data_IF_010016899041
#
_entry.id   IF_010016899041
#
_cell.length_a   1.000
_cell.length_b   1.000
_cell.length_c   1.000
_cell.angle_alpha   90.00
_cell.angle_beta   90.00
_cell.angle_gamma   90.00
#
_symmetry.space_group_name_H-M   'P 1'
#
loop_
_entity.id
_entity.type
_entity.pdbx_description
1 polymer ?
#
# COMPACT_ATOMS: atom_id res chain seq x y z
N UNK A 1 -20.81 -28.11 13.56
CA UNK A 1 -21.49 -28.35 13.28
C UNK A 1 -22.18 -27.44 11.74
N UNK A 2 -21.38 -27.87 10.50
CA UNK A 2 -22.26 -26.90 9.41
C UNK A 2 -23.51 -26.34 9.13
N UNK A 3 -24.37 -25.60 9.74
CA UNK A 3 -25.63 -25.67 10.06
C UNK A 3 -26.27 -25.29 8.11
N UNK A 4 -26.77 -26.09 7.49
CA UNK A 4 -27.61 -25.90 6.42
C UNK A 4 -28.38 -24.98 5.66
N UNK A 5 -27.53 -24.01 5.37
CA UNK A 5 -28.84 -22.69 4.74
C UNK A 5 -29.61 -23.11 4.26
N UNK A 6 -30.83 -22.71 4.21
CA UNK A 6 -31.90 -23.23 3.89
C UNK A 6 -32.09 -22.30 2.71
N UNK A 7 -31.23 -21.26 1.69
CA UNK A 7 -31.54 -20.77 0.61
C UNK A 7 -30.23 -20.45 0.05
N UNK A 8 -29.52 -21.62 -0.81
CA UNK A 8 -28.08 -21.51 -1.41
C UNK A 8 -28.14 -21.21 -2.50
N UNK A 9 -29.06 -21.33 -3.45
CA UNK A 9 -28.93 -21.14 -4.70
C UNK A 9 -30.03 -19.90 -5.44
N UNK A 10 -30.91 -19.86 -4.60
CA UNK A 10 -32.30 -19.16 -5.28
C UNK A 10 -32.84 -18.34 -3.66
N UNK A 11 -33.45 -17.36 -4.05
CA UNK A 11 -33.91 -16.52 -2.48
C UNK A 11 -35.04 -16.01 -3.00
N UNK A 12 -35.95 -16.35 -2.02
CA UNK A 12 -37.52 -15.96 -2.98
C UNK A 12 -37.38 -14.27 -2.69
N UNK A 13 -38.12 -13.63 -3.62
CA UNK A 13 -38.10 -12.34 -4.11
C UNK A 13 -39.03 -11.02 -2.75
N UNK A 14 -39.70 -11.92 -2.11
CA UNK A 14 -40.02 -11.12 -0.74
C UNK A 14 -39.92 -11.66 0.49
N UNK A 15 -39.32 -11.22 1.30
CA UNK A 15 -38.91 -11.56 2.72
C UNK A 15 -37.97 -11.47 3.14
N UNK A 16 -37.61 -11.70 4.53
CA UNK A 16 -36.09 -10.85 5.15
C UNK A 16 -35.23 -12.35 5.74
N UNK A 17 -34.11 -12.46 5.07
CA UNK A 17 -33.46 -13.17 5.36
C UNK A 17 -32.51 -13.19 5.95
N UNK A 18 -31.92 -14.07 7.11
CA UNK A 18 -30.23 -13.80 8.02
C UNK A 18 -29.90 -14.21 6.94
N UNK A 19 -28.43 -13.76 6.66
CA UNK A 19 -27.20 -14.20 6.25
C UNK A 19 -26.77 -15.01 6.96
N UNK A 20 -26.21 -16.20 6.08
CA UNK A 20 -25.50 -17.35 6.84
C UNK A 20 -26.28 -18.36 7.44
N UNK A 21 -27.46 -18.16 7.86
CA UNK A 21 -28.27 -18.75 8.47
C UNK A 21 -29.81 -19.48 7.24
N UNK A 22 -30.05 -18.28 7.08
CA UNK A 22 -31.41 -18.54 5.42
C UNK A 22 -30.49 -18.41 4.18
N UNK A 23 -29.91 -17.23 3.91
CA UNK A 23 -29.36 -16.82 2.43
C UNK A 23 -27.57 -17.49 2.80
N UNK A 24 -26.94 -17.45 1.47
CA UNK A 24 -25.86 -17.96 1.50
C UNK A 24 -25.15 -16.41 0.90
N UNK A 25 -24.15 -15.74 1.20
CA UNK A 25 -23.30 -14.71 1.21
C UNK A 25 -22.72 -14.85 -0.48
N UNK A 26 -22.95 -13.70 -1.54
CA UNK A 26 -22.28 -13.69 -2.72
C UNK A 26 -23.61 -12.71 -3.89
N UNK A 27 -23.17 -13.31 -5.02
CA UNK A 27 -23.67 -12.03 -5.93
C UNK A 27 -25.23 -13.19 -6.25
N UNK A 28 -26.07 -12.75 -6.44
CA UNK A 28 -27.58 -12.86 -6.86
C UNK A 28 -27.60 -11.96 -8.00
N UNK A 29 -28.70 -12.08 -9.27
CA UNK A 29 -29.72 -11.56 -10.13
C UNK A 29 -30.57 -11.88 -9.41
N UNK A 30 -31.72 -10.80 -10.03
CA UNK A 30 -33.53 -10.87 -10.00
C UNK A 30 -33.65 -10.33 -11.39
N UNK A 31 -34.78 -10.86 -11.95
CA UNK A 31 -34.73 -10.41 -13.28
C UNK A 31 -36.90 -10.40 -13.18
N UNK A 32 -36.45 -9.02 -12.52
CA UNK A 32 -38.02 -8.33 -12.12
C UNK A 32 -39.03 -7.42 -13.28
N UNK A 33 -40.29 -8.38 -13.53
CA UNK A 33 -40.99 -8.33 -14.64
C UNK A 33 -41.44 -6.58 -13.97
N UNK A 34 -41.12 -5.67 -12.88
CA UNK A 34 -41.76 -4.78 -12.06
C UNK A 34 -41.06 -3.71 -11.01
N UNK A 35 -41.35 -3.23 -10.64
CA UNK A 35 -40.88 -2.28 -9.43
C UNK A 35 -40.68 -3.00 -8.22
N UNK A 36 -39.59 -2.36 -7.61
CA UNK A 36 -39.11 -3.11 -6.06
C UNK A 36 -37.90 -2.97 -5.54
N UNK A 37 -37.54 -3.23 -3.96
CA UNK A 37 -37.00 -2.70 -3.26
C UNK A 37 -36.30 -3.72 -2.58
N UNK A 38 -34.79 -3.66 -2.03
CA UNK A 38 -34.27 -4.35 -1.13
C UNK A 38 -33.11 -3.78 -0.36
N UNK A 39 -33.28 -4.37 0.72
CA UNK A 39 -32.60 -3.52 1.87
C UNK A 39 -31.52 -4.68 2.49
N UNK A 40 -30.11 -3.95 2.70
CA UNK A 40 -28.75 -5.10 3.05
C UNK A 40 -28.59 -4.16 4.35
N UNK A 41 -28.36 -5.34 5.64
CA UNK A 41 -28.05 -4.97 7.07
C UNK A 41 -26.92 -5.46 7.02
N UNK A 42 -25.61 -3.98 7.09
CA UNK A 42 -24.34 -4.55 7.06
C UNK A 42 -24.06 -5.05 8.71
N UNK A 43 -22.91 -5.62 8.89
CA UNK A 43 -22.77 -5.54 10.45
C UNK A 43 -21.83 -4.21 11.02
N UNK A 44 -21.58 -3.91 9.59
CA UNK A 44 -20.91 -2.18 10.90
C UNK A 44 -22.10 -1.04 10.81
N UNK A 45 -21.33 -0.52 11.51
CA UNK A 45 -22.31 0.91 11.97
C UNK A 45 -22.79 1.97 10.68
N UNK A 46 -22.84 1.58 9.46
CA UNK A 46 -23.02 2.03 8.37
C UNK A 46 -24.80 2.29 8.08
N UNK A 47 -25.42 1.76 9.17
CA UNK A 47 -27.05 1.72 9.12
C UNK A 47 -27.41 0.90 7.57
N UNK A 48 -28.52 0.89 7.77
CA UNK A 48 -29.39 0.17 6.65
C UNK A 48 -29.25 0.51 5.04
N UNK A 49 -28.83 -0.09 4.37
CA UNK A 49 -28.64 0.41 2.97
C UNK A 49 -30.09 0.09 1.77
N UNK A 50 -30.72 0.18 1.80
CA UNK A 50 -31.91 0.83 0.48
C UNK A 50 -31.66 0.76 -0.47
N UNK A 51 -32.16 -0.37 -1.67
CA UNK A 51 -31.83 0.28 -2.72
C UNK A 51 -32.96 -0.11 -3.27
N UNK A 52 -33.78 0.74 -4.42
CA UNK A 52 -35.20 1.04 -4.97
C UNK A 52 -34.62 0.48 -6.74
N UNK A 53 -35.63 -0.18 -7.53
CA UNK A 53 -35.61 -0.76 -8.75
C UNK A 53 -37.03 -0.09 -8.98
N UNK A 54 -36.81 0.51 -10.18
CA UNK A 54 -38.05 1.01 -11.10
C UNK A 54 -38.03 0.61 -12.67
N UNK A 55 -39.29 -0.04 -13.13
CA UNK A 55 -39.54 -0.72 -14.12
C UNK A 55 -39.12 -1.88 -14.14
N UNK A 56 -39.16 -2.57 -15.44
CA UNK A 56 -38.56 -4.15 -15.86
C UNK A 56 -37.38 -4.54 -16.03
N UNK A 57 -36.77 -4.83 -15.53
CA UNK A 57 -35.09 -4.95 -15.74
C UNK A 57 -34.20 -5.92 -14.81
N UNK A 58 -33.03 -6.55 -15.66
CA UNK A 58 -32.19 -7.41 -14.36
C UNK A 58 -31.43 -6.38 -13.78
N UNK A 59 -31.88 -7.36 -12.27
CA UNK A 59 -30.98 -6.27 -10.87
C UNK A 59 -30.42 -7.58 -10.32
N UNK A 60 -29.11 -6.52 -9.80
CA UNK A 60 -27.91 -7.79 -9.30
C UNK A 60 -27.33 -7.14 -8.14
N UNK A 61 -27.39 -8.05 -6.85
CA UNK A 61 -27.12 -7.95 -5.21
C UNK A 61 -26.07 -8.63 -5.34
N UNK A 62 -24.53 -8.18 -4.70
CA UNK A 62 -23.74 -9.31 -3.22
C UNK A 62 -24.47 -8.75 -2.35
N UNK A 63 -24.35 -9.87 -1.16
CA UNK A 63 -24.63 -9.89 -0.03
C UNK A 63 -23.82 -11.02 -0.15
N UNK A 64 -22.65 -9.69 1.11
CA UNK A 64 -21.72 -9.91 1.59
C UNK A 64 -21.76 -10.61 3.11
N UNK A 65 -20.38 -11.55 3.62
CA UNK A 65 -20.28 -12.04 4.27
C UNK A 65 -20.89 -11.70 5.92
N UNK A 66 -20.43 -10.22 5.80
CA UNK A 66 -20.74 -9.67 7.39
C UNK A 66 -22.07 -9.07 7.23
N UNK A 67 -23.07 -9.26 6.16
CA UNK A 67 -24.22 -9.21 6.48
C UNK A 67 -24.98 -9.85 7.49
N UNK A 68 -25.62 -8.93 8.24
CA UNK A 68 -26.35 -9.61 9.02
C UNK A 68 -27.93 -10.52 8.65
N UNK A 69 -28.29 -9.45 7.59
CA UNK A 69 -29.65 -9.66 6.90
C UNK A 69 -29.79 -8.73 5.80
N UNK A 70 -30.49 -9.79 5.17
CA UNK A 70 -31.05 -9.10 3.57
C UNK A 70 -32.54 -8.69 3.83
N UNK A 71 -33.50 -8.04 3.23
CA UNK A 71 -34.71 -7.63 3.13
C UNK A 71 -35.42 -7.78 1.93
N UNK A 72 -36.03 -8.22 0.89
CA UNK A 72 -36.03 -8.03 -0.57
C UNK A 72 -37.93 -8.13 -0.78
N UNK A 73 -38.17 -7.38 -1.21
CA UNK A 73 -39.61 -6.74 -2.01
C UNK A 73 -39.76 -6.68 -3.36
N UNK A 74 -38.83 -7.74 -4.07
CA UNK A 74 -39.12 -7.61 -5.42
C UNK A 74 -40.18 -8.76 -6.13
N UNK A 75 -40.70 -8.56 -7.10
CA UNK A 75 -41.44 -9.45 -7.26
C UNK A 75 -41.64 -10.64 -7.78
N UNK A 76 -39.70 -11.13 -8.09
CA UNK A 76 -39.40 -12.11 -8.69
C UNK A 76 -38.12 -12.54 -7.94
N UNK A 77 -37.46 -13.87 -7.99
CA UNK A 77 -36.47 -14.49 -7.36
C UNK A 77 -35.33 -13.73 -7.71
N UNK A 78 -34.34 -14.22 -6.95
CA UNK A 78 -32.59 -14.06 -6.66
C UNK A 78 -32.41 -15.37 -6.95
N UNK A 79 -31.65 -15.17 -7.92
CA UNK A 79 -30.68 -16.42 -8.03
C UNK A 79 -29.62 -16.27 -8.28
N UNK A 80 -28.60 -17.22 -7.60
CA UNK A 80 -27.22 -16.84 -7.42
C UNK A 80 -26.44 -16.92 -8.69
N UNK A 81 -25.58 -15.98 -8.98
CA UNK A 81 -24.59 -16.42 -9.82
C UNK A 81 -23.55 -17.23 -9.82
N UNK A 82 -23.54 -18.46 -10.18
CA UNK A 82 -22.60 -19.43 -9.75
C UNK A 82 -21.28 -19.10 -11.07
N UNK A 83 -19.98 -18.50 -10.72
CA UNK A 83 -18.85 -18.07 -11.39
C UNK A 83 -18.50 -19.43 -11.71
N UNK A 84 -18.45 -20.24 -12.66
CA UNK A 84 -18.47 -21.48 -13.29
C UNK A 84 -16.56 -21.33 -13.17
N UNK A 85 -16.09 -21.88 -12.44
CA UNK A 85 -14.21 -21.71 -12.71
C UNK A 85 -13.87 -22.86 -14.34
N UNK A 86 -14.51 -22.31 -14.64
CA UNK A 86 -13.74 -22.75 -16.39
C UNK A 86 -12.21 -22.71 -16.52
N UNK A 87 -11.77 -24.25 -16.37
CA UNK A 87 -10.58 -23.87 -17.41
C UNK A 87 -9.58 -23.13 -17.29
N UNK A 88 -8.14 -23.20 -16.85
CA UNK A 88 -7.08 -22.81 -16.86
C UNK A 88 -7.16 -22.32 -18.54
N UNK A 89 -6.81 -21.02 -18.79
CA UNK A 89 -6.47 -20.26 -20.45
C UNK A 89 -4.77 -20.82 -20.26
N UNK A 90 -5.28 -21.50 -21.80
CA UNK A 90 -3.99 -21.74 -22.51
C UNK A 90 -3.04 -20.73 -22.85
N UNK A 91 -1.50 -20.47 -23.16
CA UNK A 91 -0.68 -19.89 -22.48
C UNK A 91 -0.78 -18.69 -24.15
N UNK A 92 -1.75 -18.40 -24.87
CA UNK A 92 -1.87 -17.53 -25.58
C UNK A 92 -3.04 -16.18 -25.83
N UNK A 93 -3.87 -16.30 -24.34
CA UNK A 93 -5.02 -15.32 -24.68
C UNK A 93 -5.08 -14.70 -23.57
N UNK A 94 -3.99 -14.34 -22.46
CA UNK A 94 -3.50 -13.39 -20.97
C UNK A 94 -3.63 -12.29 -22.35
N UNK A 95 -5.12 -11.43 -21.42
CA UNK A 95 -4.89 -10.07 -22.01
C UNK A 95 -4.15 -9.33 -21.47
N UNK A 96 -3.22 -8.38 -21.49
CA UNK A 96 -1.69 -8.19 -20.70
C UNK A 96 -2.41 -8.12 -19.37
N UNK A 97 -1.53 -8.79 -18.49
CA UNK A 97 -1.61 -8.66 -16.80
C UNK A 97 -0.94 -7.12 -16.49
N UNK A 98 -2.33 -6.21 -16.05
CA UNK A 98 -1.88 -5.32 -15.54
C UNK A 98 -0.30 -5.24 -15.11
N UNK A 99 0.45 -4.50 -15.12
CA UNK A 99 1.86 -5.21 -14.79
C UNK A 99 1.52 -5.13 -12.87
N UNK A 100 1.92 -5.87 -12.42
CA UNK A 100 1.60 -6.31 -10.80
C UNK A 100 2.31 -4.84 -10.20
N UNK A 101 1.79 -4.47 -9.57
CA UNK A 101 2.50 -3.24 -8.63
C UNK A 101 3.52 -3.75 -8.00
N UNK A 102 4.74 -3.25 -8.25
CA UNK A 102 5.99 -3.61 -8.38
C UNK A 102 6.67 -3.14 -6.43
N UNK A 103 6.62 -4.07 -5.70
CA UNK A 103 7.38 -3.88 -4.40
C UNK A 103 8.43 -2.70 -4.51
N UNK A 104 8.07 -1.74 -3.57
CA UNK A 104 9.08 -0.61 -3.27
C UNK A 104 9.99 -1.80 -2.55
N UNK A 105 11.64 -1.56 -2.51
CA UNK A 105 12.45 -2.45 -1.77
C UNK A 105 12.36 -1.86 -0.25
N UNK A 106 12.42 -2.89 0.28
CA UNK A 106 12.46 -3.20 1.61
C UNK A 106 14.04 -2.90 2.63
N UNK A 107 13.98 -2.08 3.33
CA UNK A 107 15.83 -2.28 4.09
C UNK A 107 15.31 -2.71 5.57
N UNK A 108 16.24 -3.07 5.91
CA UNK A 108 16.41 -3.63 7.40
C UNK A 108 16.91 -2.41 8.05
N UNK A 109 15.88 -2.10 8.93
CA UNK A 109 16.38 -1.28 10.50
C UNK A 109 16.89 -1.11 11.38
N UNK A 110 17.60 -2.23 11.19
CA UNK A 110 18.81 -2.34 11.88
C UNK A 110 20.25 -1.81 11.59
N UNK A 111 20.67 -1.16 10.06
CA UNK A 111 21.37 -0.96 9.14
C UNK A 111 21.73 0.28 9.86
N UNK A 112 23.34 0.78 10.09
CA UNK A 112 23.53 1.59 10.26
C UNK A 112 23.01 3.30 9.84
N UNK A 113 22.67 4.07 10.14
CA UNK A 113 21.61 5.24 9.77
C UNK A 113 21.83 5.92 8.45
N UNK A 114 23.61 6.22 8.60
CA UNK A 114 24.50 6.86 7.13
C UNK A 114 24.21 5.61 6.29
N UNK A 115 24.56 4.51 6.59
CA UNK A 115 24.73 3.43 5.22
C UNK A 115 22.94 3.26 4.89
N UNK A 116 22.32 3.24 5.56
CA UNK A 116 20.80 2.92 5.38
C UNK A 116 20.09 4.64 4.38
N UNK A 117 20.58 5.98 4.95
CA UNK A 117 20.14 6.48 3.97
C UNK A 117 20.59 7.19 2.63
N UNK A 118 22.16 6.50 2.45
CA UNK A 118 22.86 6.41 1.68
C UNK A 118 22.11 5.14 0.67
N UNK A 119 22.10 4.34 1.16
CA UNK A 119 20.87 3.23 0.11
C UNK A 119 19.67 3.57 -0.50
N UNK A 120 19.14 4.55 0.40
CA UNK A 120 17.99 4.91 0.60
C UNK A 120 18.13 6.27 -0.85
N UNK A 121 18.83 6.66 -0.63
CA UNK A 121 19.32 8.26 -1.86
C UNK A 121 19.26 7.27 -3.55
N UNK A 122 19.77 5.70 -3.70
CA UNK A 122 20.55 4.95 -4.29
C UNK A 122 19.91 3.68 -4.21
N UNK A 123 18.59 3.56 -4.70
CA UNK A 123 17.88 2.52 -4.80
C UNK A 123 18.25 1.60 -5.99
N UNK A 124 18.31 2.42 -6.97
CA UNK A 124 19.31 1.92 -8.15
C UNK A 124 20.45 1.11 -8.16
N UNK A 125 21.08 1.47 -7.19
CA UNK A 125 22.16 0.54 -6.72
C UNK A 125 21.64 -0.70 -5.73
N UNK A 126 20.69 -0.76 -5.32
CA UNK A 126 20.04 -2.20 -4.38
C UNK A 126 19.87 -2.65 -5.18
N UNK A 127 19.12 -2.78 -6.08
CA UNK A 127 18.37 -3.67 -7.36
C UNK A 127 19.83 -3.75 -8.29
N UNK A 128 20.67 -3.18 -8.70
CA UNK A 128 21.79 -3.40 -9.46
C UNK A 128 22.65 -4.28 -8.69
N UNK A 129 22.87 -4.35 -7.43
CA UNK A 129 23.64 -5.39 -6.50
C UNK A 129 22.62 -6.73 -6.99
N UNK A 130 21.68 -6.70 -6.45
CA UNK A 130 21.05 -8.36 -6.86
C UNK A 130 20.57 -8.53 -7.78
N UNK A 131 20.53 -7.79 -8.83
CA UNK A 131 19.68 -8.33 -9.94
C UNK A 131 21.37 -8.52 -11.52
N UNK A 132 22.19 -7.74 -10.98
CA UNK A 132 22.95 -7.81 -12.27
C UNK A 132 22.72 -6.98 -13.21
N UNK A 133 21.71 -5.64 -13.30
CA UNK A 133 20.76 -5.33 -14.29
C UNK A 133 22.07 -3.92 -14.80
N UNK A 134 22.52 -4.16 -15.63
CA UNK A 134 22.97 -2.94 -16.58
C UNK A 134 22.88 -1.39 -15.88
N UNK A 135 23.86 -0.28 -15.13
CA UNK A 135 23.36 0.65 -14.67
C UNK A 135 22.01 1.44 -15.23
N UNK A 136 22.71 1.03 -16.68
CA UNK A 136 21.79 2.45 -17.90
C UNK A 136 20.39 2.15 -17.60
N UNK A 137 19.48 1.03 -17.16
CA UNK A 137 18.05 0.72 -17.51
C UNK A 137 17.26 2.08 -16.33
N UNK A 138 17.84 2.37 -15.68
CA UNK A 138 16.92 3.06 -14.41
C UNK A 138 17.92 4.37 -14.11
N UNK A 139 16.97 5.69 -15.13
CA UNK A 139 17.48 6.82 -14.65
C UNK A 139 18.55 7.24 -13.95
N UNK A 140 19.95 7.80 -14.45
CA UNK A 140 20.19 8.77 -14.74
C UNK A 140 21.26 9.26 -15.71
N UNK A 141 21.80 8.41 -16.12
CA UNK A 141 23.02 8.45 -17.00
C UNK A 141 22.43 8.78 -19.30
N UNK A 142 21.18 9.36 -18.83
CA UNK A 142 20.39 9.51 -20.31
C UNK A 142 21.14 11.25 -20.67
N UNK A 143 21.56 11.75 -19.61
CA UNK A 143 21.25 13.39 -19.96
C UNK A 143 23.03 13.72 -19.59
N UNK A 144 24.12 12.85 -18.23
CA UNK A 144 25.34 13.01 -18.13
C UNK A 144 26.58 12.53 -18.66
N UNK A 145 26.40 11.40 -19.44
CA UNK A 145 27.32 10.58 -20.13
C UNK A 145 28.16 10.94 -20.98
N UNK A 146 27.54 11.86 -21.87
CA UNK A 146 28.26 11.75 -23.40
C UNK A 146 28.17 13.43 -23.29
N UNK A 147 27.33 14.37 -23.02
CA UNK A 147 27.15 15.30 -22.98
C UNK A 147 28.10 16.59 -22.72
N UNK A 148 28.70 15.96 -20.97
CA UNK A 148 29.78 16.52 -21.05
C UNK A 148 31.37 16.70 -21.51
N UNK A 149 31.80 15.45 -21.95
CA UNK A 149 32.92 15.07 -22.50
C UNK A 149 32.69 16.28 -24.81
N UNK A 150 31.18 16.02 -24.91
CA UNK A 150 31.28 16.39 -26.48
C UNK A 150 31.55 17.78 -26.33
N UNK A 151 30.74 18.70 -25.14
CA UNK A 151 30.86 19.81 -25.07
C UNK A 151 32.50 20.30 -24.40
N UNK A 152 33.24 19.68 -23.79
CA UNK A 152 34.42 19.89 -23.10
C UNK A 152 35.43 19.70 -24.30
N UNK A 153 35.11 19.23 -25.48
CA UNK A 153 35.85 19.04 -26.46
C UNK A 153 35.76 19.74 -27.53
N UNK A 154 34.53 20.29 -27.64
CA UNK A 154 33.83 21.36 -28.69
C UNK A 154 34.61 22.70 -27.97
N UNK A 155 33.99 22.80 -26.65
CA UNK A 155 34.90 24.04 -26.23
C UNK A 155 36.55 24.20 -26.51
N UNK A 156 37.12 23.14 -26.15
CA UNK A 156 39.01 23.08 -26.48
C UNK A 156 39.23 22.89 -27.93
N UNK A 157 37.87 22.72 -28.34
CA UNK A 157 38.36 23.03 -30.32
C UNK A 157 38.00 24.41 -30.27
N UNK A 158 37.45 25.07 -30.01
CA UNK A 158 37.01 26.75 -30.11
C UNK A 158 38.28 27.23 -29.18
N UNK A 159 38.31 26.78 -28.32
CA UNK A 159 39.99 27.76 -27.52
C UNK A 159 40.68 27.32 -28.55
N UNK A 160 41.19 26.36 -29.03
CA UNK A 160 42.52 26.09 -30.32
C UNK A 160 42.03 26.92 -31.06
N UNK A 161 40.48 27.30 -31.85
CA UNK A 161 40.65 27.84 -32.74
C UNK A 161 40.68 29.78 -32.35
N UNK A 162 40.76 29.71 -31.14
CA UNK A 162 40.82 31.02 -30.72
C UNK A 162 42.32 31.43 -30.24
N UNK A 163 43.50 30.73 -30.50
CA UNK A 163 44.86 31.03 -30.44
C UNK A 163 45.59 29.85 -30.95
N UNK A 164 45.86 30.82 -32.52
CA UNK A 164 46.73 29.69 -32.86
C UNK A 164 47.85 29.59 -32.92
N UNK A 165 48.70 30.26 -31.56
CA UNK A 165 50.19 29.80 -31.28
C UNK A 165 50.06 28.91 -30.30
N UNK A 166 49.27 28.10 -29.56
CA UNK A 166 48.96 26.27 -28.79
C UNK A 166 49.19 25.68 -30.95
N UNK A 167 50.56 25.32 -31.16
CA UNK A 167 50.73 24.03 -32.14
C UNK A 167 49.67 22.79 -31.66
N UNK A 168 49.47 22.16 -32.69
CA UNK A 168 48.36 20.78 -32.31
C UNK A 168 49.32 20.06 -31.44
N UNK A 169 50.25 20.15 -31.12
CA UNK A 169 50.63 18.76 -29.66
C UNK A 169 49.97 19.68 -28.56
N UNK A 170 49.73 21.18 -28.00
CA UNK A 170 49.60 21.85 -27.04
C UNK A 170 48.04 21.58 -26.92
N UNK A 171 47.12 21.37 -28.22
CA UNK A 171 45.84 20.97 -27.82
C UNK A 171 45.81 19.21 -27.30
N UNK A 172 46.60 18.98 -27.95
CA UNK A 172 46.03 16.97 -27.87
C UNK A 172 46.33 17.31 -26.18
N UNK A 173 47.27 17.84 -25.48
CA UNK A 173 47.72 17.33 -24.26
C UNK A 173 46.40 18.16 -23.25
N UNK A 174 45.73 19.44 -23.73
CA UNK A 174 44.45 19.85 -22.68
C UNK A 174 43.80 18.95 -22.90
N UNK A 175 43.56 17.96 -24.20
CA UNK A 175 42.26 17.91 -24.09
C UNK A 175 42.66 16.07 -23.36
N UNK A 176 43.99 15.42 -23.72
CA UNK A 176 44.64 14.77 -22.25
C UNK A 176 44.08 14.88 -21.13
N UNK A 177 44.69 16.05 -20.29
CA UNK A 177 44.26 16.31 -19.29
C UNK A 177 43.12 16.87 -18.51
N UNK A 178 42.34 17.64 -19.28
CA UNK A 178 40.84 17.44 -19.53
C UNK A 178 40.25 16.12 -19.28
N UNK A 179 40.56 15.22 -19.85
CA UNK A 179 39.30 13.76 -19.84
C UNK A 179 40.47 13.57 -18.54
N UNK A 180 41.74 13.90 -18.06
CA UNK A 180 41.90 13.18 -17.06
C UNK A 180 41.33 13.98 -16.01
N UNK A 181 41.39 15.09 -15.82
CA UNK A 181 40.86 15.76 -15.01
C UNK A 181 38.73 15.51 -14.65
N UNK A 182 38.57 15.27 -15.65
CA UNK A 182 36.79 14.63 -15.27
C UNK A 182 36.80 13.30 -15.32
N UNK A 183 38.04 12.44 -15.88
CA UNK A 183 37.81 11.22 -15.45
C UNK A 183 38.28 10.77 -13.54
N UNK A 184 39.24 11.96 -13.02
CA UNK A 184 39.48 12.11 -11.52
C UNK A 184 38.42 12.78 -11.09
N UNK A 185 37.44 13.35 -11.14
CA UNK A 185 36.44 14.06 -10.68
C UNK A 185 35.20 12.95 -10.87
N UNK A 186 35.03 11.99 -12.20
CA UNK A 186 33.94 10.98 -11.90
C UNK A 186 34.33 10.19 -11.08
N UNK A 187 35.77 9.62 -10.81
CA UNK A 187 36.17 8.47 -10.34
C UNK A 187 36.31 8.87 -8.57
N UNK A 188 36.42 10.43 -8.18
CA UNK A 188 35.80 10.69 -6.27
C UNK A 188 34.85 10.55 -6.66
N UNK A 189 33.48 10.81 -7.41
CA UNK A 189 32.58 10.44 -6.85
C UNK A 189 31.80 9.28 -7.48
N UNK A 190 32.62 8.15 -7.68
CA UNK A 190 31.85 7.21 -7.92
C UNK A 190 32.62 6.02 -6.90
N UNK A 191 33.99 6.49 -5.90
CA UNK A 191 34.51 6.09 -5.16
C UNK A 191 33.53 5.33 -4.07
N UNK A 192 32.46 6.28 -3.38
CA UNK A 192 31.82 6.28 -1.82
C UNK A 192 30.64 5.21 -2.30
N UNK A 193 29.98 5.63 -3.52
CA UNK A 193 29.03 4.49 -4.69
C UNK A 193 29.45 3.28 -4.41
N UNK A 194 31.19 2.70 -5.11
CA UNK A 194 31.62 1.16 -5.12
C UNK A 194 31.58 0.87 -3.75
N UNK A 195 32.06 1.48 -2.74
CA UNK A 195 32.29 0.94 -1.40
C UNK A 195 30.83 0.76 -1.04
N UNK A 196 29.90 1.55 -1.33
CA UNK A 196 28.89 1.31 -0.84
C UNK A 196 27.85 -0.05 -1.36
N UNK A 197 28.46 -0.18 -2.85
CA UNK A 197 28.27 -1.62 -3.49
C UNK A 197 28.76 -2.88 -2.94
N UNK A 198 30.02 -2.55 -2.78
CA UNK A 198 30.64 -3.56 -2.11
C UNK A 198 30.03 -3.91 -0.72
N UNK A 199 29.99 -2.98 0.08
CA UNK A 199 29.24 -3.35 1.49
C UNK A 199 27.46 -4.29 1.69
N UNK A 200 27.23 -3.10 0.45
CA UNK A 200 25.29 -4.29 -0.17
C UNK A 200 25.84 -5.67 -1.01
N UNK A 201 26.40 -5.86 -1.42
CA UNK A 201 27.07 -7.24 -2.18
C UNK A 201 27.48 -8.11 -0.60
N UNK A 202 28.35 -7.68 0.18
CA UNK A 202 29.03 -8.20 1.38
C UNK A 202 27.41 -8.69 2.36
N UNK A 203 26.63 -7.84 2.49
CA UNK A 203 25.74 -8.14 3.07
C UNK A 203 24.36 -7.86 2.46
N UNK A 204 23.96 -8.86 1.74
CA UNK A 204 22.66 -9.47 0.75
C UNK A 204 21.04 -9.40 1.82
N UNK A 205 21.45 -9.36 2.90
CA UNK A 205 20.51 -9.95 3.69
C UNK A 205 19.85 -8.24 4.01
N UNK A 206 20.65 -6.54 3.92
CA UNK A 206 19.81 -5.84 4.40
C UNK A 206 18.80 -4.98 3.62
N UNK A 207 18.64 -5.89 2.64
CA UNK A 207 17.43 -5.49 1.36
C UNK A 207 16.58 -6.80 0.78
N UNK A 208 15.23 -6.72 0.72
CA UNK A 208 14.76 -7.08 0.09
C UNK A 208 14.15 -6.22 -1.44
N UNK A 209 14.25 -7.02 -2.21
CA UNK A 209 13.70 -5.94 -4.00
C UNK A 209 12.75 -7.02 -4.38
N UNK A 210 11.73 -6.35 -5.04
CA UNK A 210 10.43 -7.48 -5.78
C UNK A 210 11.02 -8.56 -6.67
N UNK A 211 12.12 -9.03 -6.91
CA UNK A 211 12.32 -9.90 -7.13
C UNK A 211 12.55 -11.53 -6.57
N UNK A 212 12.85 -10.58 -4.75
CA UNK A 212 12.55 -11.43 -4.03
C UNK A 212 11.52 -12.76 -3.73
N UNK A 213 10.55 -11.98 -4.48
CA UNK A 213 8.99 -12.19 -4.19
C UNK A 213 8.68 -13.07 -5.22
N UNK A 214 7.70 -14.45 -5.15
CA UNK A 214 6.59 -14.87 -6.24
C UNK A 214 5.51 -13.88 -5.72
N UNK A 215 4.44 -13.96 -6.99
CA UNK A 215 3.94 -13.36 -7.21
C UNK A 215 2.51 -13.22 -6.16
N UNK A 216 2.25 -13.87 -5.15
CA UNK A 216 0.95 -14.02 -4.19
C UNK A 216 2.00 -13.43 -2.86
N UNK A 217 2.97 -13.32 -2.89
CA UNK A 217 3.94 -12.69 -1.72
C UNK A 217 4.06 -11.36 -1.88
N UNK A 218 4.40 -10.83 -3.24
CA UNK A 218 4.43 -9.72 -3.98
C UNK A 218 3.04 -9.00 -3.51
N UNK A 219 1.82 -9.70 -3.88
CA UNK A 219 0.58 -8.83 -4.00
C UNK A 219 0.46 -8.48 -2.05
N UNK A 220 0.63 -9.54 -1.04
CA UNK A 220 0.98 -9.31 -0.04
C UNK A 220 1.78 -8.09 0.51
N UNK A 221 2.80 -7.87 0.07
CA UNK A 221 3.48 -6.90 0.40
C UNK A 221 3.61 -5.68 0.14
N UNK A 222 2.79 -5.91 -1.02
CA UNK A 222 2.55 -4.61 -1.45
C UNK A 222 1.02 -4.01 -0.97
N UNK A 223 0.08 -4.93 0.23
CA UNK A 223 -0.65 -4.70 0.55
C UNK A 223 -0.32 -3.83 1.95
N UNK A 224 0.78 -4.72 2.77
CA UNK A 224 1.49 -4.20 4.05
C UNK A 224 1.99 -2.72 3.50
N UNK A 225 2.87 -2.51 2.70
CA UNK A 225 3.45 -1.15 2.23
C UNK A 225 2.19 -0.28 1.82
N UNK A 226 0.98 -0.68 1.40
CA UNK A 226 0.16 0.21 0.84
C UNK A 226 -1.03 0.63 2.54
N UNK A 227 -1.08 0.03 3.55
CA UNK A 227 -1.46 0.04 5.17
C UNK A 227 -0.52 0.99 5.67
N UNK A 228 1.32 1.10 5.98
CA UNK A 228 1.90 1.97 6.49
C UNK A 228 2.08 3.29 5.63
N UNK A 229 2.00 3.01 4.03
CA UNK A 229 2.13 4.38 3.30
C UNK A 229 0.37 5.14 4.21
N UNK A 230 -0.84 4.68 4.21
CA UNK A 230 -1.66 5.20 4.74
C UNK A 230 -1.35 6.09 6.20
N UNK A 231 -1.13 5.10 7.15
CA UNK A 231 -0.47 5.56 8.49
C UNK A 231 0.35 6.82 8.49
N UNK A 232 1.64 6.42 7.54
CA UNK A 232 2.54 7.48 7.63
C UNK A 232 2.21 8.84 7.26
N UNK A 233 1.01 8.94 6.10
CA UNK A 233 0.59 9.66 5.76
C UNK A 233 -0.58 10.82 6.50
N UNK A 234 -1.28 10.36 7.48
CA UNK A 234 -2.24 11.08 8.43
C UNK A 234 -1.63 11.92 8.94
N UNK A 235 -2.13 13.12 9.45
CA UNK A 235 -1.51 14.34 9.67
C UNK A 235 -1.83 13.92 11.05
N UNK A 236 -2.66 13.22 12.08
CA UNK A 236 -2.54 12.68 13.48
C UNK A 236 -1.59 11.69 13.40
N UNK A 237 -0.88 10.87 12.79
CA UNK A 237 0.40 10.42 12.86
C UNK A 237 1.63 11.60 12.92
N UNK A 238 1.52 12.34 11.85
CA UNK A 238 2.86 13.42 11.83
C UNK A 238 2.88 14.31 13.25
N UNK A 239 1.54 14.59 13.14
CA UNK A 239 1.39 15.74 14.97
C UNK A 239 2.02 14.82 16.13
N UNK A 240 2.34 13.53 16.29
CA UNK A 240 2.24 12.78 17.03
C UNK A 240 1.48 12.44 18.32
N UNK A 241 0.06 12.44 18.01
CA UNK A 241 -1.04 12.61 18.68
C UNK A 241 -0.82 10.82 18.96
N UNK A 242 -0.84 9.83 18.43
CA UNK A 242 -0.51 8.65 18.12
C UNK A 242 0.43 8.44 19.49
N UNK A 243 0.45 8.99 20.72
CA UNK A 243 1.77 8.65 21.55
C UNK A 243 1.86 7.26 21.99
N UNK A 244 2.69 6.68 20.86
CA UNK A 244 2.86 5.36 21.72
C UNK A 244 4.51 5.13 21.07
N UNK A 245 5.03 5.45 22.35
CA UNK A 245 6.41 5.81 22.08
C UNK A 245 7.72 5.23 21.30
N UNK A 246 6.89 4.10 20.45
CA UNK A 246 7.66 3.37 19.61
C UNK A 246 7.76 3.34 17.63
N UNK A 247 6.47 4.53 17.55
CA UNK A 247 5.55 4.06 16.56
C UNK A 247 6.74 4.18 15.04
N UNK A 248 7.16 5.25 14.93
CA UNK A 248 8.24 5.71 13.93
C UNK A 248 9.56 4.51 14.01
N UNK A 249 9.72 3.80 15.05
CA UNK A 249 10.77 2.63 14.36
C UNK A 249 9.73 1.10 14.59
N UNK A 250 8.32 1.38 14.78
CA UNK A 250 7.78 -0.15 14.80
C UNK A 250 7.13 -0.20 13.06
N UNK A 251 6.57 0.62 12.77
CA UNK A 251 5.93 0.69 11.09
C UNK A 251 7.32 0.11 10.17
N UNK A 252 8.10 0.87 10.42
CA UNK A 252 9.67 0.05 9.91
C UNK A 252 9.94 -1.27 9.91
N UNK A 253 9.90 -1.62 11.11
CA UNK A 253 10.00 -3.09 11.76
C UNK A 253 9.24 -3.79 11.25
N UNK A 254 7.97 -3.87 11.43
CA UNK A 254 7.12 -4.56 10.92
C UNK A 254 7.12 -4.65 9.21
N UNK A 255 6.92 -3.58 8.48
CA UNK A 255 7.33 -3.69 7.05
C UNK A 255 8.72 -4.90 6.72
N UNK A 256 9.44 -4.48 7.59
CA UNK A 256 10.30 -5.82 7.16
C UNK A 256 10.66 -6.99 7.56
N UNK A 257 9.79 -7.54 8.67
CA UNK A 257 9.94 -8.19 9.26
C UNK A 257 8.44 -9.38 8.65
N UNK A 258 7.37 -8.67 7.99
CA UNK A 258 6.88 -8.83 6.75
C UNK A 258 7.23 -9.26 5.45
N UNK A 259 8.31 -8.59 5.22
CA UNK A 259 9.27 -8.63 3.70
C UNK A 259 10.25 -9.63 3.43
N UNK A 260 10.96 -9.98 5.31
CA UNK A 260 11.89 -11.06 5.64
C UNK A 260 11.17 -12.36 5.32
N UNK A 261 9.88 -12.69 6.21
CA UNK A 261 9.21 -14.32 5.93
C UNK A 261 8.62 -14.30 4.77
N UNK A 262 8.13 -13.34 4.04
CA UNK A 262 7.66 -13.55 2.82
C UNK A 262 8.49 -14.12 1.63
N UNK A 263 9.87 -13.53 1.67
CA UNK A 263 11.26 -13.32 0.74
C UNK A 263 11.73 -15.01 1.06
N UNK A 264 11.54 -14.83 3.02
CA UNK A 264 11.70 -16.92 3.02
C UNK A 264 10.85 -18.10 2.42
N UNK A 265 9.80 -17.70 2.42
CA UNK A 265 8.63 -18.53 1.53
C UNK A 265 8.94 -18.62 0.46
N UNK A 266 9.19 -17.57 -0.70
CA UNK A 266 9.29 -17.51 -1.73
C UNK A 266 10.29 -18.05 -2.12
N UNK A 267 11.62 -18.02 -1.04
CA UNK A 267 13.03 -18.86 -1.72
C UNK A 267 12.39 -20.31 -1.17
N UNK A 268 12.12 -20.47 -0.23
CA UNK A 268 11.76 -22.11 0.08
C UNK A 268 10.86 -22.88 -1.46
N UNK A 269 9.96 -22.38 -1.47
CA UNK A 269 9.05 -22.23 -2.74
C UNK A 269 9.50 -22.52 -3.92
N UNK A 270 10.12 -21.98 -4.49
CA UNK A 270 11.39 -22.06 -5.67
C UNK A 270 12.55 -23.13 -5.39
N UNK A 271 12.84 -23.38 -4.11
CA UNK A 271 13.71 -24.61 -3.89
C UNK A 271 13.11 -26.14 -4.11
N UNK A 272 11.91 -26.07 -3.68
CA UNK A 272 10.90 -27.33 -3.32
C UNK A 272 10.71 -27.58 -5.07
N UNK A 273 10.50 -26.21 -5.75
CA UNK A 273 10.30 -26.48 -7.12
C UNK A 273 11.34 -26.85 -8.21
N UNK A 274 12.52 -26.65 -8.01
CA UNK A 274 13.24 -27.28 -8.62
C UNK A 274 14.09 -28.67 -8.14
N UNK A 275 13.61 -29.38 -6.70
CA UNK A 275 13.46 -30.37 -6.25
C UNK A 275 12.51 -30.86 -7.30
N UNK A 276 11.58 -30.73 -7.18
CA UNK A 276 9.84 -31.25 -8.48
C UNK A 276 10.83 -31.05 -9.63
N UNK A 277 11.35 -30.16 -10.19
CA UNK A 277 11.61 -30.13 -11.64
C UNK A 277 12.24 -31.53 -12.45
N UNK A 278 12.98 -32.15 -11.63
CA UNK A 278 13.98 -33.50 -11.91
C UNK A 278 13.10 -34.71 -11.99
N UNK A 279 11.77 -34.74 -11.94
CA UNK A 279 11.30 -35.69 -12.67
C UNK A 279 11.05 -36.34 -11.17
N UNK A 280 9.68 -36.19 -10.24
CA UNK A 280 9.82 -37.10 -9.04
C UNK A 280 8.95 -38.19 -8.95
N UNK A 281 9.57 -39.23 -8.30
CA UNK A 281 8.35 -40.44 -7.75
C UNK A 281 7.81 -40.28 -6.70
N UNK A 282 6.40 -40.72 -6.76
CA UNK A 282 5.37 -40.59 -5.83
C UNK A 282 5.83 -40.42 -4.19
N UNK A 283 7.23 -41.17 -3.97
CA UNK A 283 7.34 -41.02 -2.26
C UNK A 283 8.51 -39.17 -2.15
N UNK A 284 8.67 -39.04 -3.14
CA UNK A 284 8.94 -37.12 -2.86
C UNK A 284 7.95 -36.39 -2.70
N UNK A 285 7.20 -36.35 -3.87
CA UNK A 285 5.96 -35.39 -3.34
C UNK A 285 5.11 -35.79 -1.80
N UNK A 286 5.06 -36.93 -1.51
CA UNK A 286 4.37 -37.09 -0.07
C UNK A 286 5.14 -36.84 0.69
N UNK A 287 6.15 -37.07 0.69
CA UNK A 287 7.02 -36.19 1.64
C UNK A 287 7.13 -34.58 1.78
N UNK A 288 6.84 -34.22 1.11
CA UNK A 288 7.25 -32.34 0.75
C UNK A 288 5.75 -31.87 1.15
N UNK A 289 4.56 -32.90 1.22
CA UNK A 289 3.40 -32.45 1.45
C UNK A 289 3.28 -31.39 2.60
N UNK A 290 3.89 -32.11 4.24
CA UNK A 290 4.27 -31.24 5.41
C UNK A 290 4.48 -30.35 5.15
N UNK A 291 5.97 -30.15 4.36
CA UNK A 291 6.73 -29.00 4.50
C UNK A 291 5.93 -27.82 3.72
N UNK A 292 5.08 -27.87 2.92
CA UNK A 292 4.29 -27.12 1.92
C UNK A 292 3.25 -26.49 2.85
N UNK A 293 2.17 -27.18 3.56
CA UNK A 293 1.34 -26.99 4.82
C UNK A 293 2.24 -26.33 6.03
N UNK A 294 3.47 -26.47 6.25
CA UNK A 294 3.73 -25.60 6.88
C UNK A 294 4.41 -24.19 6.23
N UNK A 295 4.43 -23.84 5.17
CA UNK A 295 4.62 -22.83 4.49
C UNK A 295 3.46 -21.99 4.01
N UNK A 296 2.39 -22.91 4.08
CA UNK A 296 1.15 -22.19 3.99
C UNK A 296 0.46 -21.51 5.52
N UNK A 297 1.30 -22.28 6.40
CA UNK A 297 0.16 -21.65 8.01
C UNK A 297 1.35 -20.45 8.00
N UNK A 298 2.35 -20.52 8.05
CA UNK A 298 3.49 -19.50 7.87
C UNK A 298 2.57 -18.16 7.15
N UNK A 299 2.58 -18.05 5.26
CA UNK A 299 1.87 -17.46 4.94
C UNK A 299 0.59 -17.02 5.67
N UNK A 300 -0.70 -17.56 6.12
CA UNK A 300 -1.55 -17.12 6.88
C UNK A 300 -1.65 -16.57 8.22
N UNK A 301 -0.27 -16.82 8.71
CA UNK A 301 0.16 -16.14 9.99
C UNK A 301 0.52 -14.58 9.76
N UNK A 302 1.18 -14.59 8.43
CA UNK A 302 1.67 -13.42 8.29
C UNK A 302 0.55 -12.62 7.46
N UNK A 303 -0.33 -13.36 6.77
CA UNK A 303 -1.47 -12.35 6.38
C UNK A 303 -2.25 -11.62 7.22
N UNK A 304 -2.47 -12.80 8.49
CA UNK A 304 -3.51 -12.45 9.51
C UNK A 304 -2.66 -10.83 10.06
N UNK A 305 -1.20 -11.25 10.37
CA UNK A 305 -0.66 -9.40 10.69
C UNK A 305 -0.72 -8.41 9.88
N UNK A 306 -0.68 -8.87 8.43
CA UNK A 306 -1.03 -7.90 7.21
C UNK A 306 -2.53 -7.50 7.75
N UNK A 307 -3.40 -8.32 8.07
CA UNK A 307 -4.94 -7.66 7.87
C UNK A 307 -4.82 -6.40 9.14
N UNK A 308 -4.13 -7.48 10.22
CA UNK A 308 -3.92 -6.42 11.45
C UNK A 308 -3.55 -4.75 11.11
N UNK A 309 -2.18 -4.93 10.71
CA UNK A 309 -2.09 -3.54 9.97
C UNK A 309 -3.28 -2.93 8.92
N UNK A 310 -3.58 -3.39 7.93
CA UNK A 310 -4.49 -2.87 7.66
C UNK A 310 -6.16 -2.36 8.66
N UNK A 311 -6.23 -3.01 9.05
CA UNK A 311 -7.42 -2.31 10.76
C UNK A 311 -6.77 -1.49 11.22
N UNK A 312 -5.78 -1.41 11.32
CA UNK A 312 -4.98 -0.74 12.30
C UNK A 312 -4.76 1.30 11.14
N UNK A 313 -4.44 0.72 10.09
CA UNK A 313 -4.78 2.04 9.14
C UNK A 313 -6.20 2.20 8.64
N UNK A 314 -6.77 1.75 8.48
CA UNK A 314 -8.43 1.88 8.84
C UNK A 314 -8.71 3.30 9.93
N UNK A 315 -8.14 2.61 10.70
CA UNK A 315 -8.62 3.69 12.37
C UNK A 315 -7.77 4.70 12.45
N UNK A 316 -6.90 4.46 12.42
CA UNK A 316 -5.57 5.94 12.06
C UNK A 316 -6.36 7.04 10.99
N UNK A 317 -6.70 6.05 9.97
CA UNK A 317 -7.39 7.02 8.96
C UNK A 317 -8.91 7.96 9.10
N UNK A 318 -9.40 7.16 10.14
CA UNK A 318 -10.98 7.29 10.88
C UNK A 318 -10.29 8.48 11.64
N UNK A 319 -9.23 8.69 12.69
CA UNK A 319 -9.04 9.51 13.37
C UNK A 319 -8.49 10.59 12.59
N UNK A 320 -7.71 10.67 12.11
CA UNK A 320 -7.50 11.47 10.85
C UNK A 320 -8.09 12.67 10.27
N UNK A 321 -9.39 11.73 9.59
CA UNK A 321 -10.53 12.81 9.02
C UNK A 321 -11.63 13.34 10.22
N UNK A 322 -11.56 12.73 11.49
CA UNK A 322 -12.04 13.28 12.95
C UNK A 322 -10.92 15.06 13.47
N UNK A 323 -9.92 14.63 13.19
CA UNK A 323 -8.73 15.67 13.40
C UNK A 323 -9.05 16.68 12.35
N UNK A 324 -8.87 16.38 11.16
CA UNK A 324 -9.34 17.75 10.06
C UNK A 324 -10.43 18.09 10.45
N UNK A 325 -11.20 17.89 10.49
CA UNK A 325 -12.69 18.63 10.88
C UNK A 325 -12.49 19.12 11.81
N UNK A 326 -12.12 18.50 12.99
CA UNK A 326 -11.88 19.61 13.91
C UNK A 326 -11.21 20.67 14.06
N UNK A 327 -10.05 20.55 13.32
CA UNK A 327 -9.46 21.70 12.77
C UNK A 327 -10.38 22.86 12.33
N UNK A 328 -10.70 22.19 11.12
CA UNK A 328 -11.47 23.28 10.29
C UNK A 328 -12.87 23.51 10.63
N UNK A 329 -13.60 23.30 11.98
CA UNK A 329 -13.97 23.95 12.79
C UNK A 329 -13.31 24.96 14.21
N UNK A 330 -12.61 24.67 14.73
CA UNK A 330 -11.95 25.25 15.44
C UNK A 330 -11.08 26.85 14.50
N UNK A 331 -10.17 26.79 13.55
CA UNK A 331 -10.51 28.12 12.98
C UNK A 331 -11.84 28.55 12.41
N UNK A 332 -12.88 28.09 12.20
CA UNK A 332 -14.15 29.43 11.75
C UNK A 332 -14.08 29.43 13.24
N UNK A 333 -14.66 29.06 14.17
CA UNK A 333 -15.08 29.24 15.41
C UNK A 333 -13.66 30.79 16.02
N UNK A 334 -12.59 30.25 15.91
CA UNK A 334 -11.65 31.56 15.87
C UNK A 334 -11.79 32.85 15.50
N UNK A 335 -12.38 32.58 14.08
CA UNK A 335 -13.26 33.93 13.07
C UNK A 335 -14.48 34.14 13.21
N UNK A 336 -15.16 34.05 14.01
CA UNK A 336 -16.66 33.81 14.32
C UNK A 336 -16.44 34.62 15.49
N UNK A 337 -15.43 34.71 16.42
CA UNK A 337 -14.96 35.32 17.51
C UNK A 337 -14.41 36.73 17.07
N UNK A 338 -13.80 36.53 16.30
CA UNK A 338 -13.22 37.84 15.50
C UNK A 338 -14.67 38.67 15.15
N UNK A 339 -15.64 38.06 14.54
CA UNK A 339 -17.15 38.85 13.92
C UNK A 339 -17.92 38.95 15.43
N UNK A 340 -17.71 38.13 16.19
CA UNK A 340 -18.36 38.49 17.59
C UNK A 340 -17.74 39.87 18.13
N UNK A 341 -16.36 40.21 18.27
CA UNK A 341 -16.02 41.04 18.61
C UNK A 341 -16.81 42.47 18.19
N UNK A 342 -16.54 42.52 16.95
CA UNK A 342 -16.99 43.37 15.65
C UNK A 342 -18.78 43.49 15.83
N UNK A 343 -19.56 42.88 16.15
CA UNK A 343 -20.86 43.04 16.69
C UNK A 343 -21.29 43.62 17.81
N UNK A 344 -20.24 43.18 18.38
CA UNK A 344 -20.60 43.51 20.36
C UNK A 344 -19.95 45.16 20.07
N UNK A 345 -19.81 45.50 19.00
CA UNK A 345 -19.31 47.31 19.25
C UNK A 345 -20.82 47.67 18.52
N UNK A 346 -21.40 47.32 17.99
CA UNK A 346 -22.17 47.73 16.45
C UNK A 346 -23.84 47.06 16.79
N UNK A 347 -24.26 46.27 17.07
CA UNK A 347 -25.60 45.37 17.27
C UNK A 347 -25.66 44.76 17.97
N UNK A 348 -27.16 44.44 19.00
CA UNK A 348 -28.01 43.59 20.19
C UNK A 348 -28.62 42.49 19.08
N UNK A 349 -27.91 41.75 18.34
CA UNK A 349 -28.39 39.82 18.02
C UNK A 349 -28.28 39.15 18.44
N UNK A 350 -29.57 38.34 19.27
CA UNK A 350 -29.15 37.26 19.71
C UNK A 350 -28.54 35.92 19.07
N UNK A 351 -29.39 36.06 17.63
CA UNK A 351 -29.79 35.09 16.73
C UNK A 351 -27.58 34.45 16.41
N UNK A 352 -26.66 35.58 16.40
CA UNK A 352 -25.71 35.34 16.25
C UNK A 352 -24.81 34.93 16.95
N UNK A 353 -25.15 35.30 18.71
CA UNK A 353 -24.72 34.65 19.73
C UNK A 353 -24.96 32.77 19.96
N UNK A 354 -26.16 32.68 19.21
CA UNK A 354 -26.87 31.00 19.38
C UNK A 354 -26.32 30.81 18.23
N UNK A 355 -25.81 30.43 17.01
CA UNK A 355 -24.39 30.46 15.50
C UNK A 355 -23.61 30.03 16.34
N UNK A 356 -22.63 31.03 17.01
CA UNK A 356 -21.53 30.87 17.38
C UNK A 356 -21.41 29.60 18.63
N UNK A 357 -22.44 29.63 19.60
CA UNK A 357 -22.77 28.84 20.57
C UNK A 357 -22.64 27.45 20.11
N UNK A 358 -23.80 27.28 18.98
CA UNK A 358 -23.81 25.90 18.77
C UNK A 358 -22.48 25.47 17.64
N UNK A 359 -21.49 26.38 17.27
CA UNK A 359 -20.47 25.91 16.77
C UNK A 359 -19.11 25.58 17.41
N UNK A 360 -19.20 26.21 18.78
CA UNK A 360 -18.32 25.83 19.68
C UNK A 360 -19.07 24.62 20.41
N UNK A 361 -20.33 24.49 20.44
CA UNK A 361 -21.07 22.81 21.17
C UNK A 361 -20.24 21.68 19.80
N UNK A 362 -20.51 21.96 18.69
CA UNK A 362 -20.16 20.86 17.45
C UNK A 362 -18.32 20.76 17.75
N UNK A 363 -17.80 21.95 18.20
CA UNK A 363 -16.43 21.32 18.21
C UNK A 363 -15.91 20.77 19.45
N UNK A 364 -16.24 20.83 20.06
CA UNK A 364 -16.46 20.02 21.29
C UNK A 364 -17.01 18.23 21.42
N UNK A 365 -18.13 18.28 20.43
CA UNK A 365 -18.38 16.93 20.28
C UNK A 365 -17.04 16.13 19.50
N UNK A 366 -16.86 17.18 18.55
CA UNK A 366 -15.91 16.24 17.33
C UNK A 366 -14.94 16.30 18.08
N UNK A 367 -14.37 17.01 19.61
CA UNK A 367 -13.13 16.66 19.99
C UNK A 367 -13.36 15.42 20.70
N UNK A 368 -14.23 15.04 21.51
CA UNK A 368 -14.50 13.84 21.81
C UNK A 368 -14.89 12.91 21.12
N UNK A 369 -15.12 12.58 19.75
CA UNK A 369 -15.46 11.89 18.76
C UNK A 369 -13.98 11.59 18.48
N UNK A 370 -12.97 12.50 18.39
CA UNK A 370 -11.26 12.11 18.18
C UNK A 370 -10.61 11.90 19.28
N UNK A 371 -11.57 11.95 20.29
CA UNK A 371 -10.52 11.44 21.60
C UNK A 371 -10.59 9.92 21.63
N UNK A 372 -12.07 9.48 21.22
CA UNK A 372 -12.08 7.85 21.35
C UNK A 372 -12.16 7.56 20.06
N UNK A 373 -11.76 8.13 19.26
CA UNK A 373 -10.97 7.33 17.75
C UNK A 373 -9.67 7.33 17.59
N UNK A 374 -8.62 7.95 18.72
CA UNK A 374 -7.62 8.13 19.18
C UNK A 374 -7.45 6.85 19.72
N UNK A 375 -8.15 6.91 21.12
CA UNK A 375 -7.95 5.84 21.57
C UNK A 375 -8.00 4.57 21.25
N UNK A 376 -9.16 4.37 20.29
CA UNK A 376 -9.11 3.08 19.50
C UNK A 376 -8.42 2.88 18.57
N UNK A 377 -7.61 3.93 17.75
CA UNK A 377 -6.27 3.75 16.97
C UNK A 377 -5.10 2.93 17.81
N UNK A 378 -4.68 3.79 19.23
CA UNK A 378 -3.76 3.08 19.94
C UNK A 378 -4.13 2.04 20.62
N UNK A 379 -5.24 1.71 20.82
CA UNK A 379 -5.39 0.02 21.18
C UNK A 379 -5.40 -0.88 19.67
N UNK A 380 -5.66 -0.55 18.29
CA UNK A 380 -5.19 -1.64 17.81
C UNK A 380 -3.72 -1.52 17.24
N UNK A 381 -2.80 -0.36 17.52
CA UNK A 381 -1.54 -0.55 17.34
C UNK A 381 -0.92 -1.67 18.07
N UNK A 382 -1.16 -2.08 19.46
CA UNK A 382 -1.00 -2.40 20.43
C UNK A 382 -1.62 -4.19 20.12
N UNK A 383 -2.64 -4.11 19.38
CA UNK A 383 -2.76 -5.87 18.41
C UNK A 383 -1.68 -6.17 17.37
N UNK A 384 -1.09 -4.99 16.55
CA UNK A 384 -0.67 -5.23 15.46
C UNK A 384 1.01 -5.63 16.10
N UNK A 385 1.14 -5.44 17.36
CA UNK A 385 2.50 -5.97 18.18
C UNK A 385 2.18 -7.06 19.36
N UNK A 386 2.02 -8.14 18.92
CA UNK A 386 1.96 -8.88 19.92
C UNK A 386 3.55 -9.63 20.41
N UNK A 387 4.61 -9.24 20.02
CA UNK A 387 5.54 -9.51 19.16
C UNK A 387 7.02 -9.18 20.48
N UNK A 388 6.48 -8.13 21.04
CA UNK A 388 7.82 -8.08 21.87
C UNK A 388 7.83 -8.27 23.34
N UNK A 389 8.10 -9.50 22.84
CA UNK A 389 8.26 -10.02 24.38
C UNK A 389 10.11 -10.56 24.46
#
# INVERSE_FOLDING_TARGET
MRVAVKYQDRIPGDGMYVVGVDVAPGQYTCRSPGEGYWVRYPASMVGPVTTRHQGAGEVAVVIEPDDTAFDSHMPADWVRVVVRRDRLPSAGDRKPVRPLKRVRTVLDPDIPPETRKALQADMALVRHVRTGSPWSRYGSARQDGWRLPGFFVALMMVVSWAWPQLGGLGTVLLIILGIAALSGIRRRRSAPRQRLAELARANPDWFRVDQDFDDDCRALVVRAQKAVRRVRKAEVYREGLLDVADHELMLPREEWEIAKALSKVTSLRADQAKLVAGGVADPVERALAPMRETLDTVVASVTARIEALERYAAKVQQADRLFQAHHQLRALADQADEYRDLLAGTVRDDLAIGELARLSRNADQLREALDESLAAARQAALEVSPGLK
#
